data_IF_685702740253
#
_entry.id   IF_685702740253
#
_cell.length_a   1.000
_cell.length_b   1.000
_cell.length_c   1.000
_cell.angle_alpha   90.00
_cell.angle_beta   90.00
_cell.angle_gamma   90.00
#
_symmetry.space_group_name_H-M   'P 1'
#
loop_
_entity.id
_entity.type
_entity.pdbx_description
1 polymer ?
#
# COMPACT_ATOMS: atom_id res chain seq x y z
N UNK A 1 -30.63 -87.65 -8.05
CA UNK A 1 -29.75 -87.82 -7.60
C UNK A 1 -28.68 -86.93 -6.84
N UNK A 2 -29.33 -86.08 -5.32
CA UNK A 2 -28.56 -86.11 -4.24
C UNK A 2 -27.27 -85.69 -4.83
N UNK A 3 -26.52 -84.79 -4.15
CA UNK A 3 -26.31 -84.71 -2.99
C UNK A 3 -25.40 -82.98 -2.37
N UNK A 4 -25.30 -83.06 -1.36
CA UNK A 4 -25.14 -82.48 0.01
C UNK A 4 -23.69 -81.98 -0.20
N UNK A 5 -23.18 -80.71 0.97
CA UNK A 5 -21.85 -80.02 0.98
C UNK A 5 -21.14 -80.19 1.73
N UNK A 6 -19.81 -79.41 1.38
CA UNK A 6 -18.79 -79.78 2.39
C UNK A 6 -17.48 -79.07 2.02
N UNK A 7 -17.47 -78.19 3.06
CA UNK A 7 -15.49 -78.56 3.66
C UNK A 7 -14.72 -77.53 2.98
N UNK A 8 -14.45 -76.19 4.06
CA UNK A 8 -12.75 -75.62 4.21
C UNK A 8 -11.96 -76.43 4.02
N UNK A 9 -10.98 -75.29 3.76
CA UNK A 9 -9.21 -75.45 3.95
C UNK A 9 -8.55 -74.01 4.03
N UNK A 10 -7.89 -73.62 4.62
CA UNK A 10 -7.03 -72.80 4.91
C UNK A 10 -5.96 -73.10 4.45
N UNK A 11 -4.95 -72.44 3.65
CA UNK A 11 -3.60 -72.42 3.63
C UNK A 11 -3.28 -71.03 2.97
N UNK A 12 -2.20 -70.41 3.70
CA UNK A 12 -1.26 -68.97 3.84
C UNK A 12 0.11 -69.70 3.15
N UNK A 13 0.20 -68.67 2.45
CA UNK A 13 1.63 -68.84 1.84
C UNK A 13 2.27 -67.52 0.88
N UNK A 14 2.55 -67.23 0.41
CA UNK A 14 3.60 -66.59 -0.99
C UNK A 14 3.51 -65.40 -1.49
N UNK A 15 4.57 -64.17 -1.28
CA UNK A 15 4.73 -63.37 -1.39
C UNK A 15 4.97 -62.95 -2.95
N UNK A 16 4.43 -61.90 -3.46
CA UNK A 16 5.10 -60.70 -4.65
C UNK A 16 3.94 -59.75 -4.82
N UNK A 17 4.98 -58.17 -4.19
CA UNK A 17 5.64 -57.56 -4.72
C UNK A 17 4.96 -56.40 -5.42
N UNK A 18 4.95 -55.30 -5.00
CA UNK A 18 5.75 -54.23 -5.66
C UNK A 18 4.74 -53.07 -5.17
N UNK A 19 5.54 -52.23 -4.18
CA UNK A 19 4.81 -51.15 -3.39
C UNK A 19 5.31 -50.17 -3.66
N UNK A 20 4.35 -48.54 -4.22
CA UNK A 20 4.99 -47.95 -5.27
C UNK A 20 5.22 -46.62 -4.57
N UNK A 21 6.77 -46.19 -4.64
CA UNK A 21 7.65 -45.53 -4.04
C UNK A 21 6.93 -44.49 -3.58
N UNK A 22 7.19 -43.70 -2.57
CA UNK A 22 6.40 -42.72 -1.74
C UNK A 22 6.73 -41.22 -2.42
N UNK A 23 5.89 -40.74 -3.02
CA UNK A 23 6.28 -39.45 -3.84
C UNK A 23 6.65 -38.70 -2.84
N UNK A 24 7.67 -37.67 -3.44
CA UNK A 24 8.59 -36.49 -2.25
C UNK A 24 8.13 -35.70 -1.30
N UNK A 25 7.44 -35.83 -0.33
CA UNK A 25 7.21 -34.86 0.65
C UNK A 25 7.65 -33.31 -0.20
N UNK A 26 6.66 -32.47 -0.09
CA UNK A 26 6.80 -30.94 -0.42
C UNK A 26 7.49 -30.73 0.79
N UNK A 27 8.57 -29.76 1.04
CA UNK A 27 9.35 -29.01 1.59
C UNK A 27 8.32 -28.13 2.30
N UNK A 28 7.73 -27.84 3.63
CA UNK A 28 7.27 -27.09 3.71
C UNK A 28 8.83 -25.66 3.75
N UNK A 29 7.69 -24.97 2.79
CA UNK A 29 8.13 -23.22 2.25
C UNK A 29 8.39 -22.64 3.71
N UNK A 30 9.60 -21.73 3.76
CA UNK A 30 9.52 -20.83 4.91
C UNK A 30 9.04 -19.83 4.63
N UNK A 31 8.45 -19.72 5.36
CA UNK A 31 7.31 -18.25 6.11
C UNK A 31 8.66 -17.37 5.86
N UNK A 32 8.47 -16.35 4.91
CA UNK A 32 8.73 -15.21 4.57
C UNK A 32 8.86 -14.50 5.67
N UNK A 33 9.56 -13.91 6.38
CA UNK A 33 9.52 -13.18 7.80
C UNK A 33 9.57 -12.07 7.00
N UNK A 34 8.04 -11.10 7.30
CA UNK A 34 7.88 -10.49 7.22
C UNK A 34 8.75 -8.98 7.66
N UNK A 35 9.70 -8.52 6.56
CA UNK A 35 10.76 -7.25 7.35
C UNK A 35 9.53 -6.44 7.43
N UNK A 36 9.97 -5.74 8.85
CA UNK A 36 8.92 -4.58 9.10
C UNK A 36 9.62 -3.27 8.10
N UNK A 37 8.42 -2.97 7.88
CA UNK A 37 8.53 -1.36 6.64
C UNK A 37 9.09 -0.50 8.01
N UNK A 38 10.52 0.12 6.70
CA UNK A 38 11.29 1.28 7.49
C UNK A 38 10.22 2.52 8.23
N UNK A 39 10.70 3.20 8.85
CA UNK A 39 9.98 3.93 10.02
C UNK A 39 10.00 5.38 8.94
N UNK A 40 8.83 6.13 8.92
CA UNK A 40 8.98 7.40 8.09
C UNK A 40 10.19 8.43 8.14
N UNK A 41 10.84 8.68 7.15
CA UNK A 41 12.14 9.90 7.73
C UNK A 41 11.30 11.52 8.25
N UNK A 42 11.17 11.46 9.19
CA UNK A 42 10.45 12.99 9.41
C UNK A 42 11.52 14.07 8.89
N UNK A 43 11.69 14.80 7.77
CA UNK A 43 12.52 16.01 8.10
C UNK A 43 11.48 17.22 8.58
N UNK A 44 12.32 17.46 9.30
CA UNK A 44 12.59 18.44 10.40
C UNK A 44 11.04 19.77 9.61
N UNK A 45 10.37 20.45 10.62
CA UNK A 45 9.57 21.92 10.59
C UNK A 45 10.75 22.58 9.84
N UNK A 46 10.29 22.92 8.51
CA UNK A 46 11.61 24.07 7.98
C UNK A 46 11.70 25.13 8.49
N UNK A 47 12.80 25.85 8.50
CA UNK A 47 13.43 26.72 9.68
C UNK A 47 12.34 27.66 8.93
N UNK A 48 12.41 28.90 9.57
CA UNK A 48 11.49 29.99 9.19
C UNK A 48 12.86 30.90 8.26
N UNK A 49 12.37 30.90 6.83
CA UNK A 49 12.91 31.63 6.00
C UNK A 49 13.19 30.80 4.84
N UNK A 50 13.43 29.69 4.78
CA UNK A 50 13.33 28.17 3.87
C UNK A 50 11.83 28.41 2.87
N UNK A 51 12.05 28.70 1.87
CA UNK A 51 11.26 28.42 1.05
C UNK A 51 10.49 27.12 0.82
N UNK A 52 9.60 27.09 1.32
CA UNK A 52 8.88 25.52 1.61
C UNK A 52 8.93 24.41 0.61
N UNK A 53 9.27 24.73 -0.87
CA UNK A 53 8.98 23.85 -1.88
C UNK A 53 9.67 24.12 -2.74
N UNK A 54 10.84 24.58 -3.31
CA UNK A 54 10.94 24.96 -4.50
C UNK A 54 10.66 23.92 -5.62
N UNK A 55 10.25 23.07 -5.44
CA UNK A 55 9.73 21.87 -6.48
C UNK A 55 8.38 22.26 -6.61
N UNK A 56 7.91 23.34 -5.99
CA UNK A 56 5.78 23.72 -6.56
C UNK A 56 6.23 25.45 -7.37
N UNK A 57 7.77 25.34 -7.04
CA UNK A 57 8.07 26.58 -7.78
C UNK A 57 7.39 26.33 -9.47
N UNK A 58 6.44 27.93 -10.03
CA UNK A 58 6.26 27.14 -11.13
C UNK A 58 5.28 26.17 -11.87
N UNK A 59 5.37 25.26 -10.59
CA UNK A 59 4.33 24.02 -11.25
C UNK A 59 2.73 24.19 -11.26
N UNK A 60 2.45 24.43 -12.68
CA UNK A 60 1.01 24.85 -12.19
C UNK A 60 -0.09 23.76 -11.63
N UNK A 61 -0.99 23.57 -11.09
CA UNK A 61 -1.57 22.78 -10.58
C UNK A 61 -2.61 21.70 -11.41
N UNK A 62 -2.46 20.31 -11.13
CA UNK A 62 -2.90 19.25 -12.36
C UNK A 62 -4.15 19.56 -12.49
N UNK A 63 -5.19 19.99 -13.55
CA UNK A 63 -6.39 20.07 -13.95
C UNK A 63 -7.35 18.83 -13.21
N UNK A 64 -7.98 18.89 -12.65
CA UNK A 64 -9.16 17.52 -11.56
C UNK A 64 -10.13 18.03 -10.87
N UNK A 65 -10.70 16.81 -10.47
CA UNK A 65 -11.74 16.70 -9.33
C UNK A 65 -11.49 16.04 -8.14
N UNK A 66 -11.17 16.36 -7.13
CA UNK A 66 -11.31 15.59 -6.02
C UNK A 66 -13.28 14.61 -5.85
N UNK A 67 -13.10 13.37 -5.41
CA UNK A 67 -14.30 12.50 -5.63
C UNK A 67 -13.85 11.94 -4.03
N UNK A 68 -14.77 12.09 -3.58
CA UNK A 68 -15.13 11.50 -1.75
C UNK A 68 -15.73 10.16 -1.53
N UNK A 69 -15.44 9.70 -0.73
CA UNK A 69 -15.73 8.41 -0.19
C UNK A 69 -15.87 8.35 1.35
N UNK A 70 -16.32 7.34 1.93
CA UNK A 70 -16.28 7.43 3.39
C UNK A 70 -14.95 6.63 3.69
N UNK A 71 -14.12 7.78 4.20
CA UNK A 71 -12.79 7.65 4.71
C UNK A 71 -11.96 7.24 3.49
N UNK A 72 -12.00 8.27 2.52
CA UNK A 72 -11.28 8.30 1.22
C UNK A 72 -11.37 9.21 0.23
N UNK A 73 -10.07 9.82 0.12
CA UNK A 73 -9.95 10.57 -1.43
C UNK A 73 -9.84 10.57 -2.56
N UNK A 74 -9.98 11.07 -4.07
CA UNK A 74 -9.33 10.69 -4.79
C UNK A 74 -9.21 11.55 -5.96
N UNK A 75 -8.05 12.49 -6.14
CA UNK A 75 -8.14 13.58 -6.99
C UNK A 75 -7.89 12.48 -8.41
N UNK A 76 -8.89 12.93 -9.53
CA UNK A 76 -9.10 12.34 -10.88
C UNK A 76 -8.63 13.37 -11.51
N UNK A 77 -7.69 13.58 -12.57
CA UNK A 77 -6.91 14.40 -13.46
C UNK A 77 -8.57 14.58 -14.65
N UNK A 78 -8.18 15.88 -15.43
CA UNK A 78 -8.46 15.90 -16.65
C UNK A 78 -9.30 14.15 -17.56
N UNK A 79 -8.08 13.98 -17.50
CA UNK A 79 -7.88 12.19 -18.14
C UNK A 79 -8.79 11.52 -17.56
N UNK A 80 -9.56 11.42 -16.56
CA UNK A 80 -10.33 10.67 -16.01
C UNK A 80 -9.52 9.75 -14.98
N UNK A 81 -7.91 9.65 -15.04
CA UNK A 81 -6.81 8.85 -14.15
C UNK A 81 -7.11 9.32 -12.63
N UNK A 82 -6.89 8.58 -12.33
CA UNK A 82 -6.83 8.45 -10.86
C UNK A 82 -5.41 8.46 -10.17
N UNK A 83 -5.33 10.40 -10.20
CA UNK A 83 -3.66 10.40 -10.20
C UNK A 83 -3.23 10.39 -8.62
N UNK A 84 -3.74 10.67 -7.86
CA UNK A 84 -3.34 10.44 -6.24
C UNK A 84 -5.04 10.41 -5.54
N UNK A 85 -4.52 9.20 -4.44
CA UNK A 85 -5.60 9.56 -3.40
C UNK A 85 -4.95 8.98 -1.94
N UNK A 86 -6.07 9.16 -1.11
CA UNK A 86 -5.57 8.98 0.81
C UNK A 86 -6.85 8.23 0.97
N UNK A 87 -6.89 6.79 1.36
CA UNK A 87 -7.64 6.09 1.95
C UNK A 87 -7.30 5.60 3.27
N UNK A 88 -8.57 6.01 4.50
CA UNK A 88 -7.82 4.94 6.03
C UNK A 88 -7.82 3.97 6.18
N UNK A 89 -6.96 3.04 6.55
CA UNK A 89 -6.86 2.04 7.03
C UNK A 89 -7.12 1.81 8.82
N UNK A 90 -8.14 1.95 9.19
CA UNK A 90 -8.58 1.74 10.32
C UNK A 90 -8.18 0.79 10.73
N UNK A 91 -7.87 -0.82 10.66
CA UNK A 91 -7.51 -1.64 11.21
C UNK A 91 -6.11 -1.48 11.57
N UNK A 92 -5.35 -0.74 10.56
CA UNK A 92 -3.85 -0.45 11.14
C UNK A 92 -4.04 0.90 11.51
N UNK A 93 -4.75 1.65 12.17
CA UNK A 93 -4.69 3.15 12.36
C UNK A 93 -3.62 4.22 11.13
N UNK A 94 -3.43 3.87 9.76
CA UNK A 94 -2.88 4.27 8.92
C UNK A 94 -3.72 4.73 7.67
N UNK A 95 -2.91 6.20 7.71
CA UNK A 95 -3.22 6.79 6.45
C UNK A 95 -2.98 6.27 4.95
N UNK A 96 -3.18 5.65 4.06
CA UNK A 96 -2.88 5.02 2.50
C UNK A 96 -2.69 6.24 1.94
N UNK A 97 -1.50 6.55 1.44
CA UNK A 97 -1.36 7.32 0.18
C UNK A 97 -1.14 6.58 -1.12
N UNK A 98 -1.72 6.94 -2.17
CA UNK A 98 -1.45 6.26 -3.37
C UNK A 98 -1.42 7.49 -4.87
N UNK A 99 -0.70 6.71 -5.07
CA UNK A 99 -0.44 7.77 -6.51
C UNK A 99 0.10 6.80 -7.74
N UNK A 100 -0.64 7.25 -9.05
CA UNK A 100 -0.45 6.28 -10.18
C UNK A 100 1.17 6.72 -10.24
N UNK A 101 1.67 5.46 -11.16
CA UNK A 101 3.05 5.46 -11.43
C UNK A 101 3.45 3.79 -10.90
N UNK A 102 4.90 4.15 -11.74
CA UNK A 102 5.79 3.05 -11.72
C UNK A 102 7.09 4.21 -10.29
N UNK A 103 7.15 2.63 -9.90
CA UNK A 103 8.26 3.10 -8.92
C UNK A 103 9.57 1.94 -8.75
N UNK A 104 10.62 1.94 -8.63
CA UNK A 104 11.52 1.24 -8.36
C UNK A 104 11.91 0.96 -7.03
N UNK A 105 12.91 -0.16 -6.86
CA UNK A 105 12.61 -1.36 -5.40
C UNK A 105 13.57 0.19 -4.58
N UNK A 106 13.12 0.61 -3.66
CA UNK A 106 13.69 1.20 -2.45
C UNK A 106 12.61 2.90 -2.93
N UNK A 107 12.66 3.20 -3.68
CA UNK A 107 11.94 4.28 -3.93
C UNK A 107 10.91 5.24 -2.75
N UNK A 108 10.77 6.27 -2.66
CA UNK A 108 10.11 7.06 -1.53
C UNK A 108 9.04 7.89 -2.11
N UNK A 109 7.79 8.11 -1.34
CA UNK A 109 6.82 8.96 -2.09
C UNK A 109 6.90 10.40 -0.99
N UNK A 110 7.55 11.25 -1.97
CA UNK A 110 7.48 12.21 -1.31
C UNK A 110 6.16 13.09 -1.47
N UNK A 111 6.00 14.13 -0.04
CA UNK A 111 4.42 14.63 -0.07
C UNK A 111 4.78 16.25 0.75
N UNK A 112 5.04 16.70 -0.09
CA UNK A 112 5.27 18.76 0.10
C UNK A 112 4.18 19.26 -0.08
N UNK A 113 4.15 20.50 1.20
CA UNK A 113 2.97 21.51 1.29
C UNK A 113 3.73 22.94 1.16
N UNK A 114 3.02 23.85 1.23
CA UNK A 114 3.82 25.26 1.42
C UNK A 114 4.21 25.19 2.67
N UNK A 115 4.56 24.23 3.57
CA UNK A 115 4.59 25.02 5.14
C UNK A 115 5.45 22.90 5.21
N UNK A 116 5.48 22.35 4.84
CA UNK A 116 6.40 20.85 5.38
C UNK A 116 6.44 20.18 4.13
N UNK A 117 6.74 18.83 4.34
CA UNK A 117 7.31 18.26 3.86
C UNK A 117 7.41 16.44 4.46
N UNK A 118 7.31 15.69 3.97
CA UNK A 118 7.52 14.00 4.39
C UNK A 118 7.82 13.06 3.24
N UNK A 119 8.72 12.38 3.46
CA UNK A 119 8.93 10.69 2.63
C UNK A 119 8.52 9.86 3.20
N UNK A 120 7.63 8.98 2.58
CA UNK A 120 7.34 8.05 3.11
C UNK A 120 8.02 6.44 2.28
N UNK A 121 8.25 5.25 2.20
CA UNK A 121 8.69 4.00 1.68
C UNK A 121 7.43 3.71 0.98
N UNK A 122 7.83 3.39 -0.40
CA UNK A 122 6.50 2.96 -1.46
C UNK A 122 6.79 1.21 -1.49
N UNK A 123 5.39 0.79 -1.45
CA UNK A 123 5.78 -0.41 -1.98
C UNK A 123 4.83 -0.06 -3.53
N UNK A 124 5.25 -0.88 -4.68
CA UNK A 124 4.78 -0.65 -6.15
C UNK A 124 3.91 -2.21 -6.11
N UNK A 125 2.83 -1.89 -6.79
CA UNK A 125 1.54 -2.98 -7.83
C UNK A 125 1.02 -1.98 -9.21
N UNK A 126 2.26 -2.77 -9.87
CA UNK A 126 1.65 -2.20 -11.12
C UNK A 126 1.73 -0.86 -11.14
N UNK A 127 1.33 -0.33 -11.82
CA UNK A 127 1.02 1.42 -12.25
C UNK A 127 0.32 1.62 -11.10
N UNK A 128 0.55 1.37 -9.75
CA UNK A 128 0.27 2.38 -8.74
C UNK A 128 0.98 1.65 -7.90
N UNK A 129 1.45 2.85 -6.67
CA UNK A 129 2.66 2.90 -5.76
C UNK A 129 1.67 3.26 -4.67
N UNK A 130 1.90 2.69 -3.23
CA UNK A 130 1.47 2.55 -2.08
C UNK A 130 2.50 3.16 -0.98
N UNK A 131 2.02 3.99 -0.34
CA UNK A 131 2.75 4.62 0.51
C UNK A 131 2.23 4.42 1.91
N UNK A 132 2.28 4.58 3.74
CA UNK A 132 1.93 4.29 4.47
C UNK A 132 2.65 5.40 5.85
N UNK A 133 1.67 6.06 6.13
CA UNK A 133 1.72 6.88 7.11
C UNK A 133 1.16 6.66 8.47
N UNK A 134 1.60 6.93 9.68
CA UNK A 134 0.94 6.37 10.85
C UNK A 134 -0.31 7.55 11.46
N UNK A 135 -1.73 7.48 11.69
CA UNK A 135 -2.12 8.20 11.75
C UNK A 135 -1.69 9.68 12.43
N UNK A 136 -0.75 9.07 13.63
CA UNK A 136 -0.21 10.08 14.62
C UNK A 136 1.11 11.21 13.88
N UNK A 137 1.24 10.44 12.95
CA UNK A 137 2.65 10.99 11.80
C UNK A 137 1.83 13.04 12.26
N UNK A 138 3.01 13.76 12.45
CA UNK A 138 2.92 15.08 12.19
C UNK A 138 2.83 16.03 11.25
N UNK A 139 3.12 15.26 9.81
CA UNK A 139 2.95 15.56 9.01
C UNK A 139 1.52 16.01 8.31
N UNK A 140 0.59 14.68 8.74
CA UNK A 140 -0.62 14.79 8.96
C UNK A 140 -1.38 15.93 9.22
N UNK A 141 -1.00 16.25 10.03
CA UNK A 141 -1.49 17.77 10.60
C UNK A 141 -1.51 19.18 10.45
N UNK A 142 0.00 19.06 9.48
CA UNK A 142 0.80 20.15 8.68
C UNK A 142 -0.50 19.97 6.93
N UNK A 143 -0.94 18.87 6.81
CA UNK A 143 -1.73 18.05 5.80
C UNK A 143 -2.80 18.33 5.57
N UNK A 144 -3.81 19.02 7.13
CA UNK A 144 -4.99 18.96 7.54
C UNK A 144 -5.75 20.52 6.94
N UNK A 145 -4.33 21.38 7.26
CA UNK A 145 -4.32 23.22 7.37
C UNK A 145 -3.96 23.26 5.90
N UNK A 146 -3.56 22.36 5.23
CA UNK A 146 -2.55 22.83 3.78
C UNK A 146 -4.11 23.89 2.97
N UNK A 147 -3.34 24.52 2.35
CA UNK A 147 -3.66 25.49 1.32
C UNK A 147 -3.19 25.43 0.08
N UNK A 148 -3.37 25.99 -1.43
CA UNK A 148 -3.09 25.91 -2.01
C UNK A 148 -2.83 24.97 -2.82
N UNK A 149 -1.90 24.58 -2.83
CA UNK A 149 -1.44 23.28 -3.47
C UNK A 149 -0.35 22.39 -2.82
N UNK A 150 -0.89 21.05 -2.70
CA UNK A 150 0.35 19.47 -2.90
C UNK A 150 1.03 19.24 -3.76
N UNK A 151 2.13 19.19 -3.34
CA UNK A 151 3.07 18.45 -4.52
C UNK A 151 3.52 17.01 -3.94
N UNK A 152 3.76 16.26 -4.93
CA UNK A 152 3.45 14.79 -4.78
C UNK A 152 4.40 14.26 -5.84
N UNK A 153 5.31 13.66 -5.29
CA UNK A 153 6.64 12.81 -6.16
C UNK A 153 6.71 11.82 -5.86
N UNK A 154 7.94 11.00 -6.45
CA UNK A 154 7.80 9.47 -6.81
C UNK A 154 9.52 9.50 -6.77
N UNK A 155 10.49 9.68 -5.84
CA UNK A 155 11.86 9.28 -5.96
C UNK A 155 11.93 11.07 -6.47
N UNK A 156 12.81 11.06 -6.97
CA UNK A 156 13.25 12.17 -8.65
C UNK A 156 12.10 12.20 -9.40
N UNK A 157 11.37 11.84 -9.29
CA UNK A 157 10.04 11.98 -11.04
C UNK A 157 9.65 12.71 -10.61
N UNK A 158 8.75 13.06 -11.55
CA UNK A 158 8.08 14.90 -12.21
C UNK A 158 7.11 14.61 -10.83
N UNK A 159 7.11 16.36 -9.92
CA UNK A 159 6.18 16.37 -8.87
C UNK A 159 4.47 16.60 -9.87
N UNK A 160 3.48 15.78 -9.00
CA UNK A 160 2.09 15.74 -9.23
C UNK A 160 1.93 17.09 -8.26
N UNK A 161 1.56 18.38 -8.80
CA UNK A 161 1.00 19.22 -8.00
C UNK A 161 -0.69 19.09 -8.38
N UNK A 162 -1.17 18.87 -6.81
CA UNK A 162 -2.66 18.66 -6.50
C UNK A 162 -3.19 19.90 -5.57
N UNK A 163 -4.15 20.46 -6.39
CA UNK A 163 -4.82 21.20 -5.54
C UNK A 163 -5.46 20.55 -3.79
N UNK A 164 -5.19 21.44 -2.77
CA UNK A 164 -5.62 21.20 -1.77
C UNK A 164 -7.27 21.01 -1.72
N UNK A 165 -7.70 20.24 -0.84
CA UNK A 165 -9.37 20.08 -0.75
C UNK A 165 -9.69 20.19 0.36
N UNK A 166 -10.98 20.24 1.22
CA UNK A 166 -11.52 19.52 2.60
C UNK A 166 -10.83 18.44 2.49
N UNK A 167 -11.52 17.36 1.53
CA UNK A 167 -11.33 15.98 1.55
C UNK A 167 -10.64 15.22 2.57
N UNK A 168 -9.67 16.35 1.55
CA UNK A 168 -8.08 15.54 2.75
C UNK A 168 -7.87 15.68 4.15
N UNK A 169 -8.86 16.91 4.95
CA UNK A 169 -8.53 16.98 6.28
C UNK A 169 -9.99 16.07 6.67
N UNK A 170 -11.19 15.99 5.56
CA UNK A 170 -11.89 14.93 6.25
C UNK A 170 -11.79 13.34 6.25
N UNK A 171 -11.15 12.98 5.21
CA UNK A 171 -10.69 11.46 5.67
C UNK A 171 -9.34 11.75 6.51
N UNK A 172 -8.54 12.64 6.84
CA UNK A 172 -7.74 12.26 7.87
C UNK A 172 -8.75 12.68 9.58
N UNK A 173 -9.14 13.31 9.43
CA UNK A 173 -10.30 13.07 10.70
C UNK A 173 -11.20 11.88 11.09
N UNK A 174 -11.37 11.58 9.74
CA UNK A 174 -12.28 10.15 9.77
C UNK A 174 -11.00 9.20 10.38
N UNK A 175 -10.14 8.86 10.08
CA UNK A 175 -9.37 8.29 10.13
C UNK A 175 -8.59 8.28 11.60
N UNK A 176 -8.36 9.20 12.26
CA UNK A 176 -8.67 9.49 13.84
C UNK A 176 -9.61 9.09 14.69
N UNK A 177 -10.98 9.08 14.30
CA UNK A 177 -12.19 8.72 15.15
C UNK A 177 -12.04 7.43 14.78
N UNK A 178 -10.97 6.75 14.39
CA UNK A 178 -11.18 5.15 14.02
C UNK A 178 -10.58 4.03 15.09
#
# INVERSE_FOLDING_TARGET
>A
MRWRPGLLALALAGCSGEQPAPAPSATPQPAATSTPAPAPIDVGALAPGELPAPELAGVAPAAGQWHTGKGSARFVDAGGTGAFALRCDSARRELVLLRSGTADGGAMLRVVTGMAAASYPVVASGRRVEARAGIDDRFLAALQKVKGTIGVSLGEGQVLAVPADPAIAAVISFCRGR
#
